data_IF_311879039722
#
_entry.id   IF_311879039722
#
_cell.length_a   1.000
_cell.length_b   1.000
_cell.length_c   1.000
_cell.angle_alpha   90.00
_cell.angle_beta   90.00
_cell.angle_gamma   90.00
#
_symmetry.space_group_name_H-M   'P 1'
#
loop_
_entity.id
_entity.type
_entity.pdbx_description
1 polymer ?
#
# COMPACT_ATOMS: atom_id res chain seq x y z
N UNK A 1 -23.67 4.63 -11.76
CA UNK A 1 -22.73 3.78 -12.31
C UNK A 1 -21.62 3.38 -11.44
N UNK A 2 -21.59 2.29 -11.17
CA UNK A 2 -20.45 1.72 -10.93
C UNK A 2 -18.93 2.13 -11.01
N UNK A 3 -17.97 2.74 -10.09
CA UNK A 3 -16.74 2.74 -11.04
C UNK A 3 -15.98 1.79 -11.70
N UNK A 4 -15.58 1.81 -12.54
CA UNK A 4 -14.81 0.43 -13.16
C UNK A 4 -13.59 0.19 -12.00
N UNK A 5 -13.84 -1.45 -12.06
CA UNK A 5 -12.98 -2.08 -11.18
C UNK A 5 -11.47 -1.72 -11.30
N UNK A 6 -11.01 -0.36 -10.75
CA UNK A 6 -9.84 -0.38 -11.11
C UNK A 6 -8.78 -1.21 -10.24
N UNK A 7 -8.05 -2.43 -11.03
CA UNK A 7 -6.62 -2.88 -10.49
C UNK A 7 -5.26 -2.16 -10.29
N UNK A 8 -4.38 -1.87 -9.77
CA UNK A 8 -3.57 -1.27 -9.64
C UNK A 8 -2.34 -1.88 -8.90
N UNK A 9 -1.06 -2.06 -9.16
CA UNK A 9 0.39 -2.32 -8.71
C UNK A 9 0.95 -1.37 -8.41
N UNK A 10 1.79 -0.83 -7.07
CA UNK A 10 2.28 -0.06 -6.61
C UNK A 10 3.64 -0.69 -6.68
N UNK A 11 4.64 0.19 -7.12
CA UNK A 11 6.38 -0.15 -7.13
C UNK A 11 6.92 0.95 -6.18
N UNK A 12 7.33 0.77 -5.38
CA UNK A 12 8.74 1.01 -4.70
C UNK A 12 10.00 1.64 -5.29
N UNK A 13 10.63 2.61 -4.57
CA UNK A 13 11.75 3.15 -5.36
C UNK A 13 13.23 2.31 -5.56
N UNK A 14 13.01 0.72 -4.74
CA UNK A 14 14.20 -0.52 -4.99
C UNK A 14 13.70 -0.76 -6.20
N UNK A 15 12.70 -0.49 -6.70
CA UNK A 15 12.13 -0.96 -8.57
C UNK A 15 11.41 -2.65 -7.89
N UNK A 16 10.98 -2.83 -6.59
CA UNK A 16 10.20 -3.74 -6.53
C UNK A 16 8.87 -3.04 -6.52
N UNK A 17 7.84 -4.35 -6.49
CA UNK A 17 6.04 -4.10 -6.47
C UNK A 17 6.02 -4.46 -5.15
N UNK A 18 5.06 -3.81 -3.90
CA UNK A 18 4.32 -4.26 -3.28
C UNK A 18 3.88 -4.92 -3.43
N UNK A 19 3.74 -5.92 -2.38
CA UNK A 19 3.41 -7.20 -2.33
C UNK A 19 2.49 -7.94 -1.22
N UNK A 20 1.74 -8.57 -0.87
CA UNK A 20 1.38 -9.04 0.38
C UNK A 20 2.12 -10.01 0.44
N UNK A 21 2.48 -10.17 1.49
CA UNK A 21 3.13 -11.90 2.00
C UNK A 21 2.98 -12.09 3.67
N UNK A 22 2.67 -13.49 3.65
CA UNK A 22 2.42 -14.29 4.36
C UNK A 22 3.99 -14.43 5.42
N UNK A 23 4.15 -13.66 6.58
CA UNK A 23 4.93 -14.13 7.60
C UNK A 23 4.22 -14.86 8.91
N UNK A 24 4.37 -15.84 9.11
CA UNK A 24 4.05 -16.62 10.04
C UNK A 24 2.49 -16.25 10.95
N UNK A 25 1.69 -16.12 9.57
CA UNK A 25 0.59 -15.74 9.67
C UNK A 25 -0.23 -14.35 9.72
N UNK A 26 0.88 -13.22 9.54
CA UNK A 26 1.02 -12.03 9.39
C UNK A 26 0.94 -11.25 7.67
N UNK A 27 0.26 -10.83 7.88
CA UNK A 27 -0.63 -10.21 5.94
C UNK A 27 0.37 -9.12 5.63
N UNK A 28 1.42 -8.88 5.90
CA UNK A 28 2.48 -7.69 5.63
C UNK A 28 2.63 -6.87 3.98
N UNK A 29 2.68 -5.86 3.86
CA UNK A 29 2.76 -5.56 2.10
C UNK A 29 4.47 -5.25 2.36
N UNK A 30 4.97 -5.91 1.58
CA UNK A 30 6.34 -5.66 1.46
C UNK A 30 7.04 -5.62 0.25
N UNK A 31 8.03 -4.25 -0.43
CA UNK A 31 8.23 -4.30 -1.83
C UNK A 31 9.29 -5.49 -2.54
N UNK A 32 8.58 -6.56 -2.41
CA UNK A 32 9.71 -7.81 -2.59
C UNK A 32 9.60 -8.47 -4.12
N UNK A 33 8.87 -8.13 -4.79
CA UNK A 33 8.66 -8.73 -6.51
C UNK A 33 8.94 -8.02 -7.08
N UNK A 34 9.86 -8.39 -8.23
CA UNK A 34 10.42 -7.59 -9.39
C UNK A 34 9.45 -7.74 -10.55
N UNK A 35 8.17 -8.44 -10.66
CA UNK A 35 7.36 -8.20 -11.67
C UNK A 35 5.75 -8.59 -11.02
N UNK A 36 4.73 -8.14 -11.66
CA UNK A 36 3.86 -7.92 -11.07
C UNK A 36 2.98 -9.43 -11.23
N UNK A 37 2.57 -9.58 -9.90
CA UNK A 37 2.11 -11.37 -9.43
C UNK A 37 0.48 -10.92 -9.01
N UNK A 38 -0.07 -11.82 -8.71
CA UNK A 38 -1.28 -12.05 -8.12
C UNK A 38 -1.67 -11.41 -6.83
N UNK A 39 -0.12 -11.34 -5.84
CA UNK A 39 0.10 -10.79 -4.62
C UNK A 39 0.20 -9.33 -4.73
N UNK A 40 0.32 -8.86 -5.72
CA UNK A 40 0.99 -7.41 -5.95
C UNK A 40 -0.64 -6.47 -6.10
N UNK A 41 -0.98 -6.92 -7.32
CA UNK A 41 -2.11 -6.70 -7.48
C UNK A 41 -3.69 -6.03 -6.52
N UNK A 42 -3.65 -4.99 -6.34
CA UNK A 42 -4.50 -4.43 -5.38
C UNK A 42 -6.28 -3.78 -6.29
N UNK A 43 -7.02 -4.14 -5.85
CA UNK A 43 -8.45 -2.99 -6.32
C UNK A 43 -8.37 -1.78 -5.30
N UNK A 44 -8.56 -0.86 -6.54
CA UNK A 44 -8.61 1.07 -5.44
C UNK A 44 -10.34 0.82 -5.33
N UNK A 45 -10.03 1.09 -4.40
CA UNK A 45 -11.95 1.65 -3.78
C UNK A 45 -11.66 2.74 -3.73
N UNK A 46 -12.09 3.91 -4.62
CA UNK A 46 -12.12 5.41 -4.16
C UNK A 46 -13.19 5.52 -3.22
N UNK A 47 -13.07 6.48 -2.51
CA UNK A 47 -13.90 6.84 -0.96
C UNK A 47 -14.25 8.21 -1.02
N UNK A 48 -13.46 8.79 -1.41
CA UNK A 48 -13.77 10.89 -1.91
C UNK A 48 -13.10 10.94 -2.56
N UNK A 49 -12.73 12.33 -3.48
CA UNK A 49 -11.56 12.92 -4.43
C UNK A 49 -10.62 12.47 -4.27
N UNK A 50 -9.80 12.43 -2.97
CA UNK A 50 -8.13 12.13 -2.46
C UNK A 50 -8.47 10.92 -1.42
N UNK A 51 -9.11 10.63 -1.41
CA UNK A 51 -8.75 9.19 -0.41
C UNK A 51 -9.53 7.71 -1.18
N UNK A 52 -8.59 6.94 -0.77
CA UNK A 52 -9.06 5.12 -1.21
C UNK A 52 -8.90 4.16 0.00
N UNK A 53 -9.39 3.30 -0.56
CA UNK A 53 -9.05 1.92 0.19
C UNK A 53 -8.60 0.96 -1.00
N UNK A 54 -7.71 0.41 -0.44
CA UNK A 54 -6.86 -1.26 -1.39
C UNK A 54 -7.50 -2.54 -0.82
N UNK A 55 -7.84 -3.39 -1.65
CA UNK A 55 -8.04 -4.45 -1.45
C UNK A 55 -7.35 -5.45 -2.34
N UNK A 56 -7.03 -6.34 -1.09
CA UNK A 56 -5.71 -7.31 -1.43
C UNK A 56 -6.30 -8.73 -2.53
N UNK A 57 -5.55 -9.53 -2.49
CA UNK A 57 -6.29 -10.62 -3.25
C UNK A 57 -7.05 -11.81 -2.06
N UNK A 58 -6.36 -11.86 -1.22
CA UNK A 58 -6.76 -12.31 0.20
C UNK A 58 -8.46 -11.55 0.82
N UNK A 59 -8.99 -10.68 -0.10
CA UNK A 59 -10.09 -10.39 -0.03
C UNK A 59 -9.98 -9.35 1.51
N UNK A 60 -9.00 -8.83 1.65
CA UNK A 60 -8.94 -7.90 2.88
C UNK A 60 -8.15 -6.69 2.47
N UNK A 61 -8.55 -5.66 3.10
CA UNK A 61 -8.21 -4.44 3.29
C UNK A 61 -6.92 -4.09 3.48
N UNK A 62 -6.43 -3.49 2.74
CA UNK A 62 -4.66 -2.58 3.26
C UNK A 62 -4.89 -1.91 4.53
N UNK A 63 -4.58 -1.84 5.57
CA UNK A 63 -4.77 -1.25 7.11
C UNK A 63 -3.50 -0.78 7.88
N UNK A 64 -3.26 0.30 8.59
CA UNK A 64 -2.27 0.45 9.35
C UNK A 64 -2.66 -0.37 10.75
N UNK A 65 -1.45 -1.50 11.02
CA UNK A 65 -1.25 -1.96 12.46
C UNK A 65 -0.31 -2.06 13.36
N UNK A 66 -0.97 -2.12 14.35
CA UNK A 66 0.01 -1.49 14.95
C UNK A 66 0.62 -2.61 15.82
N UNK A 67 2.49 -3.06 15.68
CA UNK A 67 2.67 -4.13 16.15
C UNK A 67 4.25 -3.56 16.97
N UNK A 68 4.55 -4.74 17.93
CA UNK A 68 6.38 -4.68 18.55
C UNK A 68 7.31 -3.85 17.54
N UNK A 69 7.88 -3.08 17.60
CA UNK A 69 8.89 -2.13 16.43
C UNK A 69 8.07 -0.58 15.53
N UNK A 70 7.03 -0.79 15.86
CA UNK A 70 6.14 0.21 15.29
C UNK A 70 4.85 -0.29 14.32
N UNK A 71 4.31 0.26 13.45
CA UNK A 71 3.23 0.62 12.61
C UNK A 71 3.74 -0.46 11.31
N UNK A 72 2.79 -1.34 10.51
CA UNK A 72 3.10 -1.58 9.91
C UNK A 72 1.84 -1.46 8.71
N UNK A 73 1.93 -1.60 7.18
CA UNK A 73 0.33 -1.68 6.15
C UNK A 73 0.62 -3.53 6.23
N UNK A 74 -0.88 -4.06 6.86
CA UNK A 74 -1.10 -5.16 6.61
C UNK A 74 -2.47 -5.43 5.61
N UNK A 75 -2.55 -6.17 5.00
CA UNK A 75 -4.08 -7.09 3.98
C UNK A 75 -4.77 -8.04 4.96
N UNK A 76 -5.19 -7.22 6.37
CA UNK A 76 -6.23 -8.09 7.46
C UNK A 76 -7.40 -7.29 7.20
N UNK A 77 -7.82 -6.31 6.99
CA UNK A 77 -9.15 -6.22 7.55
C UNK A 77 -10.12 -6.49 6.54
N UNK A 78 -11.63 -6.93 7.07
CA UNK A 78 -12.50 -7.02 6.10
C UNK A 78 -13.37 -6.65 5.94
N UNK A 79 -13.30 -5.03 6.50
CA UNK A 79 -14.11 -4.04 5.99
C UNK A 79 -12.98 -2.74 5.94
N UNK A 80 -13.95 -2.05 5.74
CA UNK A 80 -12.94 -0.52 5.61
C UNK A 80 -13.59 0.33 7.05
N UNK A 81 -12.35 1.04 7.40
CA UNK A 81 -12.27 1.81 8.87
C UNK A 81 -11.46 2.55 8.75
N UNK A 82 -10.99 3.71 9.30
CA UNK A 82 -9.90 4.80 9.23
C UNK A 82 -8.81 4.34 8.81
N UNK A 83 -8.17 3.33 9.66
CA UNK A 83 -7.07 2.69 9.56
C UNK A 83 -6.01 1.98 8.19
N UNK A 84 -7.32 1.51 7.36
CA UNK A 84 -7.51 1.13 6.17
C UNK A 84 -7.90 2.24 5.16
N UNK A 85 -7.92 3.62 5.27
CA UNK A 85 -8.21 4.59 4.40
C UNK A 85 -6.81 5.11 4.15
N UNK A 86 -6.62 5.47 2.97
CA UNK A 86 -4.90 6.47 2.53
C UNK A 86 -5.66 7.60 1.73
N UNK A 87 -5.15 8.76 2.06
CA UNK A 87 -4.66 9.63 1.39
C UNK A 87 -3.83 9.93 0.35
N UNK A 88 -4.20 9.99 -1.03
CA UNK A 88 -3.37 10.23 -1.92
C UNK A 88 -3.00 11.30 -2.51
N UNK A 89 -1.48 11.45 -2.75
CA UNK A 89 -0.84 12.94 -3.07
C UNK A 89 -0.51 12.24 -4.21
N UNK A 90 -0.21 13.57 -5.18
CA UNK A 90 -0.10 13.00 -6.69
C UNK A 90 1.90 14.09 -6.00
N UNK A 91 2.76 12.95 -6.71
CA UNK A 91 4.30 13.55 -6.88
C UNK A 91 4.77 13.83 -8.30
N UNK A 92 3.23 13.01 -8.80
CA UNK A 92 3.85 13.49 -10.80
C UNK A 92 4.24 12.51 -11.32
N UNK A 93 4.26 12.16 -12.45
CA UNK A 93 4.76 11.23 -13.49
C UNK A 93 4.41 9.97 -13.19
N UNK A 94 2.51 9.82 -12.80
CA UNK A 94 2.48 8.03 -12.18
C UNK A 94 3.08 8.04 -11.12
N UNK A 95 3.86 9.30 -10.35
CA UNK A 95 4.28 8.73 -8.97
C UNK A 95 3.29 9.27 -8.10
N UNK A 96 2.91 7.91 -6.80
CA UNK A 96 1.63 8.86 -5.84
C UNK A 96 2.46 8.86 -4.25
N UNK A 97 2.25 8.90 -3.16
CA UNK A 97 2.27 9.48 -2.24
C UNK A 97 0.99 8.50 -1.19
N UNK A 98 1.44 7.71 -0.31
CA UNK A 98 -0.15 7.81 0.40
C UNK A 98 0.02 7.80 1.40
N UNK A 99 -0.68 8.91 2.32
CA UNK A 99 -1.13 8.98 3.60
C UNK A 99 -1.58 8.01 4.84
N UNK A 100 -1.30 7.77 5.76
CA UNK A 100 -2.15 7.00 6.99
C UNK A 100 -2.80 7.83 7.88
N UNK A 101 -4.07 7.37 8.15
CA UNK A 101 -4.53 8.05 9.45
C UNK A 101 -3.59 8.31 10.99
N UNK A 102 -2.86 8.46 11.09
CA UNK A 102 -1.73 8.71 11.44
C UNK A 102 -1.39 10.00 10.81
N UNK A 103 -1.38 10.50 10.30
CA UNK A 103 -0.52 11.66 9.73
C UNK A 103 0.58 11.42 8.79
N UNK A 104 1.24 10.06 9.20
CA UNK A 104 2.34 10.01 8.20
C UNK A 104 2.14 9.17 6.72
N UNK A 105 3.25 9.51 5.94
CA UNK A 105 3.60 8.87 4.91
C UNK A 105 3.39 7.55 4.81
N UNK A 106 3.34 6.04 4.12
CA UNK A 106 3.78 4.80 4.02
C UNK A 106 5.36 4.88 3.42
N UNK A 107 5.91 4.44 3.67
CA UNK A 107 8.10 4.55 3.39
C UNK A 107 7.83 2.96 3.33
N UNK A 108 8.83 2.37 2.17
CA UNK A 108 9.70 1.39 1.89
C UNK A 108 10.79 1.51 3.21
N UNK A 109 10.35 0.47 4.03
CA UNK A 109 11.50 0.78 5.37
C UNK A 109 12.04 -0.61 5.57
N UNK A 110 13.25 -0.91 5.29
CA UNK A 110 14.29 -1.76 5.83
C UNK A 110 14.58 -2.38 6.47
N UNK A 111 13.63 -3.59 7.23
CA UNK A 111 14.04 -3.91 8.53
C UNK A 111 14.38 -5.35 8.82
N UNK A 112 15.85 -5.91 9.19
CA UNK A 112 16.18 -7.23 9.12
C UNK A 112 16.28 -7.86 7.82
N UNK A 113 16.47 -6.83 6.93
CA UNK A 113 16.68 -7.61 5.08
C UNK A 113 15.44 -7.50 4.79
N UNK A 114 14.26 -7.00 5.33
CA UNK A 114 12.66 -6.99 4.47
C UNK A 114 12.51 -5.56 4.60
N UNK A 115 11.86 -5.67 3.31
CA UNK A 115 11.50 -4.27 2.63
C UNK A 115 10.47 -4.19 2.81
N UNK A 116 10.04 -3.62 4.27
CA UNK A 116 8.64 -3.60 4.30
C UNK A 116 7.71 -2.06 4.09
N UNK A 117 6.53 -2.08 3.70
CA UNK A 117 5.38 -0.75 4.09
C UNK A 117 5.22 -0.35 5.42
N UNK A 118 5.65 0.62 5.56
CA UNK A 118 5.26 1.37 7.31
C UNK A 118 4.39 2.50 6.99
N UNK A 119 3.56 3.22 7.66
CA UNK A 119 3.37 4.51 7.94
C UNK A 119 4.31 4.89 8.86
N UNK A 120 5.92 5.76 8.41
CA UNK A 120 6.80 5.89 9.92
C UNK A 120 7.28 7.67 9.10
N UNK A 121 7.28 7.83 8.04
CA UNK A 121 7.56 9.47 7.71
C UNK A 121 6.70 10.36 7.50
N UNK A 122 6.80 11.86 8.52
CA UNK A 122 6.24 12.77 8.58
C UNK A 122 6.52 13.67 7.17
N UNK A 123 7.45 13.43 6.67
CA UNK A 123 8.40 14.77 5.61
C UNK A 123 8.23 13.58 4.43
N UNK A 124 7.80 13.83 2.96
CA UNK A 124 7.78 12.94 1.74
C UNK A 124 9.06 12.93 1.51
N UNK A 125 9.60 11.53 1.05
CA UNK A 125 11.25 11.45 0.77
C UNK A 125 10.72 10.46 -0.42
N UNK A 126 11.82 10.15 -1.05
CA UNK A 126 12.11 9.25 -2.32
C UNK A 126 11.50 7.76 -1.49
N UNK A 127 11.73 7.19 -0.47
CA UNK A 127 10.85 6.23 -0.26
C UNK A 127 9.52 5.86 0.12
N UNK A 128 9.07 7.15 0.47
CA UNK A 128 7.47 7.56 0.23
C UNK A 128 6.67 7.20 -1.60
N UNK A 129 7.89 7.31 -2.56
CA UNK A 129 7.36 7.23 -3.90
C UNK A 129 6.65 6.33 -4.18
N UNK A 130 5.54 5.30 -4.60
CA UNK A 130 4.85 4.77 -5.50
C UNK A 130 4.78 4.89 -6.63
N UNK A 131 5.48 4.32 -7.48
CA UNK A 131 5.05 4.54 -9.18
C UNK A 131 3.70 3.65 -9.28
N UNK A 132 2.78 4.23 -9.43
CA UNK A 132 1.77 3.97 -10.44
C UNK A 132 1.50 2.66 -11.76
N UNK A 133 1.06 1.48 -11.37
CA UNK A 133 1.01 0.67 -13.11
C UNK A 133 -0.99 0.26 -12.57
N UNK A 134 -1.95 1.12 -13.45
CA UNK A 134 -2.69 0.63 -13.42
C UNK A 134 -3.23 -0.51 -15.06
N UNK A 135 -3.70 -1.64 -14.41
CA UNK A 135 -3.89 -3.11 -14.82
C UNK A 135 -5.43 -3.08 -15.45
N UNK A 136 -5.44 -2.89 -16.72
CA UNK A 136 -6.48 -3.11 -17.51
C UNK A 136 -7.09 -4.67 -17.56
N UNK A 137 -7.89 -5.28 -17.63
CA UNK A 137 -8.29 -6.03 -17.68
C UNK A 137 -8.88 -6.63 -19.06
#
# INVERSE_FOLDING_TARGET
MGLPNITIALQADNNLYLSRVDQAGVQYIEAVKSAIDIYSRYKLIQLSTNTIALLADNNRYLSRISRVGGDYIEAEKSSIDVYSTFTVEDVGCNVIALRADNGKYLSRITQNGVDYIKPDKVNLDVYCHFKVTTLIA
#
